data_IF_556773756807
#
_entry.id   IF_556773756807
#
_cell.length_a   1.000
_cell.length_b   1.000
_cell.length_c   1.000
_cell.angle_alpha   90.00
_cell.angle_beta   90.00
_cell.angle_gamma   90.00
#
_symmetry.space_group_name_H-M   'P 1'
#
loop_
_entity.id
_entity.type
_entity.pdbx_description
1 polymer ?
#
# COMPACT_ATOMS: atom_id res chain seq x y z
N UNK A 1 33.78 -24.28 -7.88
CA UNK A 1 32.11 -24.20 -7.39
C UNK A 1 31.33 -24.79 -7.68
N UNK A 2 31.13 -25.52 -7.91
CA UNK A 2 29.71 -26.34 -8.41
C UNK A 2 28.96 -25.41 -7.73
N UNK A 3 27.71 -24.84 -8.66
CA UNK A 3 26.61 -24.42 -8.23
C UNK A 3 25.62 -25.59 -8.34
N UNK A 4 24.78 -25.76 -7.40
CA UNK A 4 24.03 -26.57 -6.44
C UNK A 4 22.78 -26.54 -7.51
N UNK A 5 22.56 -28.12 -8.22
CA UNK A 5 21.04 -27.86 -9.46
C UNK A 5 19.92 -27.02 -8.56
N UNK A 6 19.47 -27.49 -7.23
CA UNK A 6 18.36 -27.01 -6.63
C UNK A 6 18.69 -25.28 -6.64
N UNK A 7 19.55 -24.87 -6.61
CA UNK A 7 19.18 -23.48 -6.71
C UNK A 7 19.44 -22.85 -8.09
N UNK A 8 20.29 -23.20 -9.11
CA UNK A 8 19.90 -23.35 -10.42
C UNK A 8 17.73 -23.26 -10.48
N UNK A 9 17.65 -23.96 -10.05
CA UNK A 9 15.95 -24.28 -10.38
C UNK A 9 15.04 -23.64 -9.65
N UNK A 10 15.45 -23.01 -8.51
CA UNK A 10 14.96 -21.95 -7.67
C UNK A 10 14.87 -20.73 -8.35
N UNK A 11 16.39 -20.50 -8.61
CA UNK A 11 16.48 -18.90 -9.47
C UNK A 11 15.33 -19.23 -10.81
N UNK A 12 15.50 -19.83 -11.50
CA UNK A 12 14.72 -19.95 -12.65
C UNK A 12 13.26 -20.02 -12.50
N UNK A 13 12.80 -20.79 -11.26
CA UNK A 13 11.39 -20.69 -10.78
C UNK A 13 11.19 -18.72 -10.15
N UNK A 14 11.72 -18.05 -9.72
CA UNK A 14 11.91 -16.97 -9.02
C UNK A 14 11.74 -16.21 -10.13
N UNK A 15 12.57 -16.28 -11.54
CA UNK A 15 12.98 -15.74 -12.31
C UNK A 15 11.47 -15.50 -13.75
N UNK A 16 10.59 -16.84 -13.51
CA UNK A 16 9.44 -17.09 -14.16
C UNK A 16 8.28 -16.26 -13.59
N UNK A 17 8.24 -16.46 -12.00
CA UNK A 17 7.16 -15.90 -11.50
C UNK A 17 7.28 -14.23 -11.76
N UNK A 18 8.64 -13.77 -11.77
CA UNK A 18 8.80 -12.02 -12.27
C UNK A 18 8.29 -11.87 -12.92
N UNK A 19 9.01 -12.83 -14.30
CA UNK A 19 8.67 -12.39 -16.08
C UNK A 19 7.10 -12.63 -15.77
N UNK A 20 6.54 -13.36 -15.50
CA UNK A 20 5.22 -13.36 -15.44
C UNK A 20 4.50 -12.37 -14.63
N UNK A 21 4.89 -12.25 -13.69
CA UNK A 21 4.17 -10.39 -13.03
C UNK A 21 4.24 -9.44 -13.76
N UNK A 22 5.06 -9.31 -14.20
CA UNK A 22 5.81 -7.96 -15.12
C UNK A 22 4.65 -8.36 -16.40
N UNK A 23 4.53 -8.96 -17.18
CA UNK A 23 3.35 -9.41 -18.09
C UNK A 23 2.17 -8.88 -18.32
N UNK A 24 1.83 -9.95 -16.63
CA UNK A 24 0.04 -9.67 -16.30
C UNK A 24 0.11 -8.43 -15.75
N UNK A 25 0.99 -7.79 -14.90
CA UNK A 25 0.21 -6.67 -14.20
C UNK A 25 1.24 -5.62 -15.43
N UNK A 26 0.33 -4.86 -16.40
CA UNK A 26 0.86 -3.27 -16.92
C UNK A 26 1.80 -2.81 -16.30
N UNK A 27 3.30 -2.54 -16.80
CA UNK A 27 3.92 -1.94 -16.36
C UNK A 27 3.89 -0.26 -16.25
N UNK A 28 3.16 0.27 -17.35
CA UNK A 28 2.83 1.34 -17.33
C UNK A 28 1.91 2.51 -16.40
N UNK A 29 1.06 0.81 -16.21
CA UNK A 29 -0.05 1.19 -14.67
C UNK A 29 0.96 1.16 -12.89
N UNK A 30 1.71 0.30 -13.16
CA UNK A 30 2.59 -0.09 -12.04
C UNK A 30 3.52 1.63 -11.69
N UNK A 31 4.06 1.76 -12.71
CA UNK A 31 4.62 3.39 -12.48
C UNK A 31 3.75 4.38 -12.80
N UNK A 32 2.45 4.45 -12.93
CA UNK A 32 2.03 5.80 -12.82
C UNK A 32 1.83 6.39 -11.37
N UNK A 33 1.24 8.10 -11.97
CA UNK A 33 1.55 8.79 -10.43
C UNK A 33 -0.04 8.82 -9.99
N UNK A 34 -0.70 7.32 -9.91
CA UNK A 34 -1.97 7.45 -8.99
C UNK A 34 -2.02 6.25 -7.85
N UNK A 35 -2.70 6.45 -7.28
CA UNK A 35 -2.94 6.05 -5.93
C UNK A 35 -2.77 4.37 -6.10
N UNK A 36 -2.29 3.61 -5.47
CA UNK A 36 -2.23 2.72 -5.37
C UNK A 36 -3.68 1.65 -5.03
N UNK A 37 -3.89 0.54 -6.14
CA UNK A 37 -5.02 0.01 -5.70
C UNK A 37 -4.69 -0.81 -5.12
N UNK A 38 -5.49 -1.72 -3.80
CA UNK A 38 -5.65 -2.81 -3.37
C UNK A 38 -6.80 -2.70 -2.23
N UNK A 39 -7.55 -4.40 -1.94
CA UNK A 39 -8.36 -3.74 -1.20
C UNK A 39 -8.49 -2.74 -0.35
N UNK A 40 -7.64 -2.92 1.10
CA UNK A 40 -7.68 -1.89 2.41
C UNK A 40 -7.27 -0.29 2.01
N UNK A 41 -6.12 -0.55 0.64
CA UNK A 41 -5.44 0.76 0.25
C UNK A 41 -6.19 2.09 0.26
N UNK A 42 -7.54 2.01 -0.03
CA UNK A 42 -8.18 3.37 -0.20
C UNK A 42 -8.65 3.54 1.04
N UNK A 43 -8.81 3.02 2.22
CA UNK A 43 -9.30 3.50 3.48
C UNK A 43 -7.79 4.21 4.40
N UNK A 44 -6.66 3.30 4.27
CA UNK A 44 -5.53 3.77 4.62
C UNK A 44 -4.68 5.22 4.02
N UNK A 45 -4.65 4.75 2.41
CA UNK A 45 -4.79 6.28 2.06
C UNK A 45 -5.47 7.50 2.88
N UNK A 46 -6.80 7.69 2.67
CA UNK A 46 -7.59 8.67 3.53
C UNK A 46 -7.07 8.68 4.88
N UNK A 47 -6.57 7.82 5.55
CA UNK A 47 -5.78 8.46 6.84
C UNK A 47 -4.92 9.05 6.70
N UNK A 48 -3.51 8.95 6.03
CA UNK A 48 -2.98 9.46 5.76
C UNK A 48 -2.83 10.54 5.40
N UNK A 49 -3.77 10.79 4.28
CA UNK A 49 -4.16 12.22 3.33
C UNK A 49 -4.70 13.32 4.47
N UNK A 50 -5.54 12.59 5.44
CA UNK A 50 -6.05 13.42 6.83
C UNK A 50 -5.49 14.09 7.44
N UNK A 51 -4.35 12.80 8.33
CA UNK A 51 -3.42 13.10 9.26
C UNK A 51 -2.37 14.67 8.46
N UNK A 52 -1.98 14.21 7.25
CA UNK A 52 -1.12 15.09 6.46
C UNK A 52 -1.39 16.69 6.33
N UNK A 53 -3.00 16.54 6.54
CA UNK A 53 -3.67 17.46 5.42
C UNK A 53 -4.25 18.51 6.87
N UNK A 54 -4.65 17.72 7.35
CA UNK A 54 -5.55 18.57 8.27
C UNK A 54 -5.06 18.16 9.75
N UNK A 55 -4.90 16.85 10.57
CA UNK A 55 -4.30 17.06 11.61
C UNK A 55 -3.56 17.40 12.50
N UNK A 56 -2.31 16.95 11.96
CA UNK A 56 -0.73 17.41 12.25
C UNK A 56 -0.60 18.83 11.62
N UNK A 57 -0.98 19.78 10.78
CA UNK A 57 -1.32 21.19 10.63
C UNK A 57 -2.16 21.72 12.06
N UNK A 58 -2.90 21.29 12.59
CA UNK A 58 -3.56 21.69 13.73
C UNK A 58 -3.04 20.86 15.33
N UNK A 59 -2.29 20.54 14.98
CA UNK A 59 -1.01 19.97 16.12
C UNK A 59 -2.35 18.81 17.04
N UNK A 60 -3.20 17.83 16.07
CA UNK A 60 -3.89 16.91 16.37
C UNK A 60 -3.13 15.69 16.44
N UNK A 61 -3.45 14.45 16.89
CA UNK A 61 -2.92 13.22 16.32
C UNK A 61 -4.66 12.24 16.17
N UNK A 62 -5.21 12.16 16.77
CA UNK A 62 -7.23 12.19 16.78
C UNK A 62 -8.00 13.34 16.08
N UNK A 63 -8.85 13.01 14.96
CA UNK A 63 -9.70 13.76 15.32
C UNK A 63 -10.99 13.09 13.99
N UNK A 64 -12.11 13.53 13.85
CA UNK A 64 -13.31 12.92 13.14
C UNK A 64 -13.39 13.32 11.76
N UNK A 65 -13.50 12.30 10.59
CA UNK A 65 -13.26 12.42 9.15
C UNK A 65 -14.51 12.67 8.56
N UNK A 66 -15.14 13.85 8.08
CA UNK A 66 -16.83 13.98 8.02
C UNK A 66 -16.53 13.20 6.43
N UNK A 67 -15.94 12.94 5.66
CA UNK A 67 -16.39 12.49 4.00
C UNK A 67 -17.00 11.24 3.85
N UNK A 68 -16.71 10.11 5.17
CA UNK A 68 -18.26 8.62 5.34
C UNK A 68 -19.58 9.02 5.34
N UNK A 69 -20.08 8.13 5.68
CA UNK A 69 -21.72 8.12 5.51
C UNK A 69 -22.22 8.94 6.50
N UNK A 70 -21.01 8.63 8.09
CA UNK A 70 -21.73 9.66 9.25
C UNK A 70 -20.49 10.20 9.33
N UNK A 71 -19.54 10.10 8.70
CA UNK A 71 -18.37 10.17 9.22
C UNK A 71 -17.51 9.68 9.75
N UNK A 72 -16.20 8.98 10.24
CA UNK A 72 -15.50 8.36 11.25
C UNK A 72 -14.85 8.75 12.07
N UNK A 73 -14.05 8.09 13.58
CA UNK A 73 -13.26 8.81 14.12
C UNK A 73 -11.97 8.44 13.77
N UNK A 74 -11.04 8.85 12.88
CA UNK A 74 -9.70 8.60 13.01
C UNK A 74 -8.40 8.32 13.79
N UNK A 75 -8.06 7.26 13.93
CA UNK A 75 -7.05 6.86 14.89
C UNK A 75 -7.38 6.65 16.66
N UNK A 76 -8.96 7.01 16.40
CA UNK A 76 -8.82 6.72 17.83
C UNK A 76 -9.11 5.67 18.92
N UNK A 77 -9.44 4.29 17.66
CA UNK A 77 -9.53 2.99 18.02
C UNK A 77 -8.38 2.21 18.09
N UNK A 78 -7.41 2.74 16.84
CA UNK A 78 -5.81 2.07 16.51
C UNK A 78 -5.22 2.99 16.78
N UNK A 79 -3.92 2.70 17.22
CA UNK A 79 -2.88 3.69 16.79
C UNK A 79 -2.56 4.62 18.03
N UNK A 80 -3.49 4.93 18.29
CA UNK A 80 -3.68 5.91 19.58
C UNK A 80 -3.96 5.81 20.91
N UNK A 81 -3.29 5.95 22.19
CA UNK A 81 -3.91 5.37 23.64
C UNK A 81 -5.54 6.08 23.51
#
# INVERSE_FOLDING_TARGET
>A
MKLNPEFITNCISILLILSFLLVFFTPDLILSDTTTTGGDMGSHYVLAHYMKNYLLPHKKLIGWYPHWMAGTPMFQFYFAP
#
